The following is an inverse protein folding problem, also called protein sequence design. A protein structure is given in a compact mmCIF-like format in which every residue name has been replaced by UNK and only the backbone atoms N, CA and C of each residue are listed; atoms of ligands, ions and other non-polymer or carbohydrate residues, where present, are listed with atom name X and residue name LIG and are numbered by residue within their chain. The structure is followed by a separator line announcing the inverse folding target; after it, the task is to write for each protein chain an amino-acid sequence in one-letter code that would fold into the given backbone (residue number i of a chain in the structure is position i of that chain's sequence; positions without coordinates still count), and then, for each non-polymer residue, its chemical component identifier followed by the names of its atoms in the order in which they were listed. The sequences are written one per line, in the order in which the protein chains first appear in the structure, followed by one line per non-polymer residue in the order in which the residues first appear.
data_IF_903587277259
#
_entry.id   IF_903587277259
#
_cell.length_a   1.000
_cell.length_b   1.000
_cell.length_c   1.000
_cell.angle_alpha   90.00
_cell.angle_beta   90.00
_cell.angle_gamma   90.00
#
_symmetry.space_group_name_H-M   'P 1'
#
loop_
_entity.id
_entity.type
_entity.pdbx_description
1 polymer ?
#
# COMPACT_ATOMS: atom_id res chain seq x y z
N UNK A 1 -13.77 3.38 -23.41
CA UNK A 1 -13.37 3.07 -22.34
C UNK A 1 -12.74 2.39 -21.70
N UNK A 2 -12.30 1.04 -22.21
CA UNK A 2 -11.51 -0.29 -22.06
C UNK A 2 -10.26 0.17 -22.29
N UNK A 3 -9.88 0.99 -22.99
CA UNK A 3 -7.97 0.78 -22.53
C UNK A 3 -7.31 2.13 -21.88
N UNK A 4 -8.61 3.22 -21.24
CA UNK A 4 -8.30 3.72 -19.39
C UNK A 4 -8.85 3.13 -18.47
N UNK A 5 -9.45 2.19 -18.56
CA UNK A 5 -9.88 0.83 -17.64
C UNK A 5 -8.54 -0.11 -17.27
N UNK A 6 -7.97 -0.52 -19.02
CA UNK A 6 -6.26 -1.32 -18.65
C UNK A 6 -5.29 -0.33 -18.32
N UNK A 7 -4.87 0.81 -18.20
CA UNK A 7 -4.00 1.79 -17.89
C UNK A 7 -4.32 1.91 -16.26
N UNK A 8 -5.40 2.43 -15.88
CA UNK A 8 -5.84 2.55 -14.26
C UNK A 8 -5.38 0.73 -13.85
N UNK A 9 -5.88 0.07 -14.23
CA UNK A 9 -5.42 -1.70 -13.82
C UNK A 9 -3.88 -1.71 -13.67
N UNK A 10 -3.13 -1.04 -14.53
CA UNK A 10 -1.97 -1.64 -14.61
C UNK A 10 -1.57 -0.40 -13.40
N UNK A 11 -1.37 1.13 -13.20
CA UNK A 11 -1.23 1.75 -12.26
C UNK A 11 -1.80 1.08 -11.11
N UNK A 12 -2.69 0.92 -10.86
CA UNK A 12 -3.39 0.39 -9.65
C UNK A 12 -2.31 -1.15 -9.32
N UNK A 13 -2.00 -1.67 -9.96
CA UNK A 13 -1.09 -2.90 -9.93
C UNK A 13 0.40 -2.44 -9.52
N UNK A 14 0.62 -1.32 -10.21
CA UNK A 14 2.11 -0.95 -10.07
C UNK A 14 1.97 -0.33 -8.54
N UNK A 15 1.14 0.71 -8.48
CA UNK A 15 0.95 1.13 -7.01
C UNK A 15 0.90 -0.16 -5.96
N UNK A 16 0.43 -0.74 -6.16
CA UNK A 16 0.33 -2.05 -5.00
C UNK A 16 1.72 -2.38 -4.35
N UNK A 17 2.27 -2.93 -5.74
CA UNK A 17 3.65 -3.45 -5.57
C UNK A 17 4.65 -2.48 -4.74
N UNK A 18 4.91 -0.87 -5.24
CA UNK A 18 5.44 0.18 -5.12
C UNK A 18 5.05 0.10 -2.78
N UNK A 19 3.39 0.25 -2.71
CA UNK A 19 2.83 -0.15 -1.49
C UNK A 19 3.86 -1.45 -0.23
N UNK A 20 3.20 -2.91 -1.04
CA UNK A 20 3.72 -3.66 -0.42
C UNK A 20 5.50 -3.69 -0.15
N UNK A 21 6.23 -3.24 -1.28
CA UNK A 21 7.99 -3.01 -0.55
C UNK A 21 7.78 -1.63 -0.23
N UNK A 22 7.24 -0.82 0.04
CA UNK A 22 7.54 0.70 1.23
C UNK A 22 6.93 -0.29 2.20
N UNK A 23 5.86 -0.94 3.13
CA UNK A 23 5.67 -1.97 3.72
C UNK A 23 7.33 -2.92 4.12
N UNK A 24 7.35 -3.32 3.61
CA UNK A 24 8.62 -4.43 4.07
C UNK A 24 9.99 -3.68 4.37
N UNK A 25 9.72 -2.60 4.01
CA UNK A 25 11.02 -2.25 3.81
C UNK A 25 11.48 -1.47 5.31
N UNK A 26 10.05 -0.37 5.59
CA UNK A 26 9.94 0.03 6.56
C UNK A 26 10.08 -0.68 7.80
N UNK A 27 9.31 -1.81 7.58
CA UNK A 27 8.81 -3.20 9.24
C UNK A 27 10.17 -3.78 9.24
N UNK A 28 10.66 -4.44 8.11
CA UNK A 28 12.16 -4.87 8.30
C UNK A 28 13.11 -3.88 8.85
N UNK A 29 13.41 -2.98 8.91
CA UNK A 29 14.02 -1.91 9.55
C UNK A 29 14.10 -1.33 10.85
N UNK A 30 12.35 -1.53 10.81
CA UNK A 30 12.19 -1.14 13.00
C UNK A 30 11.94 -2.72 13.31
N UNK A 31 11.84 -3.79 12.86
CA UNK A 31 11.48 -5.15 13.19
C UNK A 31 12.54 -6.40 13.03
N UNK A 32 13.21 -5.31 11.91
CA UNK A 32 14.04 -6.96 11.47
C UNK A 32 13.64 -7.97 10.93
N UNK A 33 13.95 -8.97 11.05
CA UNK A 33 13.37 -10.72 10.20
C UNK A 33 11.35 -10.92 11.36
N UNK A 34 11.00 -10.01 12.02
CA UNK A 34 9.89 -10.06 12.88
C UNK A 34 9.18 -9.25 12.67
N UNK A 35 9.46 -8.51 10.93
CA UNK A 35 8.64 -7.52 10.54
C UNK A 35 6.83 -8.17 10.21
N UNK A 36 6.79 -9.46 10.54
CA UNK A 36 5.62 -10.01 9.77
C UNK A 36 4.40 -9.97 11.28
N UNK A 37 5.03 -9.33 12.60
CA UNK A 37 4.11 -9.05 13.66
C UNK A 37 3.42 -7.57 13.45
N UNK A 38 3.94 -6.88 12.33
CA UNK A 38 3.06 -5.73 11.59
C UNK A 38 2.45 -6.07 10.16
N UNK A 39 1.63 -7.41 10.23
CA UNK A 39 1.11 -7.60 8.72
C UNK A 39 -0.45 -7.00 9.05
N UNK A 40 -0.73 -6.50 10.26
CA UNK A 40 -2.22 -5.77 10.42
C UNK A 40 -1.87 -4.30 10.40
N UNK A 41 -0.85 -3.39 10.42
CA UNK A 41 -0.24 -2.49 9.68
C UNK A 41 -0.10 -2.34 8.08
N UNK A 42 -0.39 -2.92 7.24
CA UNK A 42 -0.23 -3.25 6.05
C UNK A 42 -1.83 -2.58 5.30
N UNK A 43 -2.45 -3.01 6.37
CA UNK A 43 -4.12 -2.51 5.97
C UNK A 43 -4.77 -1.32 6.43
N UNK A 44 -4.57 -1.61 7.85
CA UNK A 44 -4.61 -0.40 8.69
C UNK A 44 -4.08 0.21 9.49
N UNK A 45 -4.69 1.82 9.55
CA UNK A 45 -3.69 2.44 10.72
C UNK A 45 -4.68 2.32 11.98
N UNK A 46 -4.07 1.76 12.79
CA UNK A 46 -3.98 1.11 14.57
C UNK A 46 -3.40 2.05 15.68
N UNK A 47 -3.84 2.50 16.35
CA UNK A 47 -2.65 3.10 17.51
C UNK A 47 -1.13 2.95 17.62
N UNK A 48 -1.22 1.01 17.65
CA UNK A 48 0.26 0.61 17.38
C UNK A 48 1.20 0.27 16.03
N UNK A 49 0.12 0.82 14.66
CA UNK A 49 0.62 0.57 13.76
C UNK A 49 0.86 2.38 13.39
N UNK A 50 0.61 3.40 13.58
CA UNK A 50 0.52 4.88 13.87
C UNK A 50 1.63 5.01 14.83
N UNK A 51 2.08 4.03 15.02
CA UNK A 51 3.35 4.33 16.12
C UNK A 51 4.36 5.36 15.44
N UNK A 52 3.94 6.89 15.61
CA UNK A 52 5.16 7.80 15.78
C UNK A 52 6.41 7.52 16.71
N UNK A 53 6.91 6.15 16.75
CA UNK A 53 7.78 5.39 17.61
C UNK A 53 9.00 6.89 17.35
N UNK A 54 9.73 6.68 18.35
CA UNK A 54 11.11 7.71 18.36
C UNK A 54 11.92 6.64 17.31
N UNK A 55 11.61 5.58 17.02
CA UNK A 55 12.43 4.82 16.02
C UNK A 55 12.46 5.28 14.57
N UNK A 56 11.01 5.93 14.64
CA UNK A 56 11.45 6.32 12.84
C UNK A 56 11.64 7.96 12.63
N UNK A 57 12.32 8.14 13.82
CA UNK A 57 13.65 9.35 13.76
C UNK A 57 14.51 8.88 13.09
N UNK A 58 15.00 7.83 13.50
CA UNK A 58 16.18 6.54 12.85
C UNK A 58 16.63 5.68 12.15
N UNK A 59 15.33 6.05 11.50
CA UNK A 59 15.08 5.10 9.59
C UNK A 59 14.85 6.37 8.95
N UNK A 60 15.88 6.15 8.41
CA UNK A 60 15.90 6.82 6.61
C UNK A 60 14.53 6.72 5.73
N UNK A 61 13.84 5.45 6.04
CA UNK A 61 12.81 5.45 4.81
C UNK A 61 11.44 5.71 5.54
N UNK A 62 10.73 6.97 4.51
CA UNK A 62 9.59 7.06 5.53
C UNK A 62 8.49 6.37 5.65
N UNK A 63 7.86 6.31 7.38
CA UNK A 63 6.96 6.16 7.36
C UNK A 63 5.40 5.58 6.42
N UNK A 64 5.92 4.06 7.01
CA UNK A 64 4.46 2.93 6.01
C UNK A 64 3.01 4.23 6.27
N UNK A 65 2.42 4.07 5.45
CA UNK A 65 1.03 4.54 5.26
C UNK A 65 0.20 3.54 4.15
N UNK A 66 -0.95 2.92 5.11
CA UNK A 66 -1.91 2.19 4.23
C UNK A 66 -2.53 3.16 3.13
N UNK A 67 -2.86 3.73 3.40
CA UNK A 67 -3.77 5.04 2.25
C UNK A 67 -3.19 5.16 0.69
N UNK A 68 -1.98 4.70 1.00
CA UNK A 68 -1.34 4.55 -0.73
C UNK A 68 -2.04 2.76 -1.24
N UNK A 69 -1.71 1.67 -0.02
CA UNK A 69 -2.21 0.40 -0.76
C UNK A 69 -3.77 0.42 -1.04
N UNK A 70 -4.85 1.60 -0.32
CA UNK A 70 -6.43 1.21 -0.78
C UNK A 70 -6.17 2.17 -1.86
N UNK A 71 -5.49 3.11 -2.06
CA UNK A 71 -5.90 4.44 -3.70
C UNK A 71 -5.41 3.49 -4.70
N UNK A 72 -4.44 2.60 -4.22
CA UNK A 72 -4.03 1.51 -5.55
C UNK A 72 -5.02 0.76 -5.65
N UNK A 73 -5.63 -0.17 -4.82
CA UNK A 73 -6.87 -1.14 -4.66
C UNK A 73 -8.18 -0.46 -5.12
N UNK A 74 -8.53 1.15 -4.83
CA UNK A 74 -9.58 1.69 -5.75
C UNK A 74 -9.42 1.92 -7.35
N UNK A 75 -8.03 2.55 -7.42
CA UNK A 75 -7.97 2.81 -8.63
C UNK A 75 -7.61 1.33 -10.08
N UNK A 76 -7.37 0.34 -9.25
CA UNK A 76 -7.40 -0.94 -9.74
C UNK A 76 -9.02 -1.65 -10.06
N UNK A 77 -9.73 -1.69 -8.72
CA UNK A 77 -11.29 -1.62 -9.31
C UNK A 77 -11.93 -1.16 -10.01
N UNK A 78 -11.54 0.78 -9.81
CA UNK A 78 -12.09 1.30 -11.00
C UNK A 78 -12.22 1.07 -12.51
N UNK A 79 -10.61 1.08 -12.74
CA UNK A 79 -10.42 0.40 -13.94
C UNK A 79 -11.00 -1.01 -14.33
N UNK A 80 -11.34 -1.84 -13.54
CA UNK A 80 -12.22 -2.88 -14.06
C UNK A 80 -13.67 -2.72 -14.22
N UNK A 81 -14.43 -2.04 -13.22
CA UNK A 81 -15.37 -1.26 -13.65
C UNK A 81 -15.96 -0.70 -14.99
N UNK A 82 -15.06 0.47 -15.48
CA UNK A 82 -14.19 0.98 -16.48
C UNK A 82 -14.41 -0.09 -17.96
N UNK A 83 -13.88 -1.07 -17.70
CA UNK A 83 -14.02 -2.46 -19.10
C UNK A 83 -15.62 -2.74 -18.98
N UNK A 84 -16.34 -3.18 -17.72
CA UNK A 84 -18.17 -4.19 -17.71
C UNK A 84 -18.50 -3.00 -18.72
N UNK A 85 -19.20 -3.16 -19.58
CA UNK A 85 -20.06 -2.94 -20.80
C UNK A 85 -21.36 -2.95 -20.03
N UNK A 86 -21.95 -1.24 -19.35
CA UNK A 86 -23.48 -0.88 -19.24
C UNK A 86 -23.82 -1.51 -20.38
N UNK A 87 -24.83 -2.35 -19.98
CA UNK A 87 -26.01 -3.24 -21.10
C UNK A 87 -26.88 -2.65 -21.10
#
# INVERSE_FOLDING_TARGET
MRKIGNLMMVFGLAAFVVATAWWYVFFHEVLGDEFQLARECFYWTSDLCSLKSPISLFVDVPEYDPRLLWAAAALFFAGIFLRIPLR
#
